data_IF_417007070807
#
_entry.id   IF_417007070807
#
_cell.length_a   1.000
_cell.length_b   1.000
_cell.length_c   1.000
_cell.angle_alpha   90.00
_cell.angle_beta   90.00
_cell.angle_gamma   90.00
#
_symmetry.space_group_name_H-M   'P 1'
#
loop_
_entity.id
_entity.type
_entity.pdbx_description
1 polymer ?
2 non-polymer ?
3 non-polymer ?
4 water ?
#
# COMPACT_ATOMS: atom_id res chain seq x y z
N UNK A 22 5.36 15.94 19.77
CA UNK A 22 5.41 16.91 20.84
C UNK A 22 6.81 17.54 20.90
N UNK A 23 7.44 17.54 22.07
CA UNK A 23 8.74 18.16 22.27
C UNK A 23 9.82 17.09 22.36
N UNK A 24 11.07 17.54 22.18
CA UNK A 24 12.17 16.68 21.85
C UNK A 24 12.54 16.70 20.38
N UNK A 25 11.57 17.05 19.55
CA UNK A 25 11.78 17.28 18.12
C UNK A 25 12.06 18.75 17.87
N UNK A 26 12.83 19.02 16.81
CA UNK A 26 13.00 20.40 16.42
C UNK A 26 11.72 20.96 15.82
N UNK A 27 11.74 22.27 15.58
CA UNK A 27 10.59 22.91 14.95
C UNK A 27 10.43 22.44 13.52
N UNK A 28 11.54 22.30 12.79
CA UNK A 28 11.45 21.77 11.44
C UNK A 28 10.87 20.35 11.45
N UNK A 29 11.30 19.53 12.41
CA UNK A 29 10.80 18.18 12.50
C UNK A 29 9.30 18.16 12.78
N UNK A 30 8.86 18.96 13.76
CA UNK A 30 7.43 19.02 14.07
C UNK A 30 6.65 19.55 12.89
N UNK A 31 7.18 20.54 12.18
CA UNK A 31 6.49 21.03 10.98
C UNK A 31 6.45 19.95 9.92
N UNK A 32 7.53 19.16 9.80
CA UNK A 32 7.57 18.07 8.85
C UNK A 32 6.45 17.07 9.12
N UNK A 33 6.29 16.66 10.39
CA UNK A 33 5.24 15.70 10.72
C UNK A 33 3.87 16.32 10.49
N UNK A 34 3.70 17.58 10.88
CA UNK A 34 2.42 18.26 10.65
C UNK A 34 2.08 18.28 9.17
N UNK A 35 3.06 18.57 8.32
CA UNK A 35 2.74 18.62 6.89
C UNK A 35 2.34 17.23 6.38
N UNK A 36 3.02 16.17 6.80
CA UNK A 36 2.64 14.83 6.36
C UNK A 36 1.27 14.44 6.89
N UNK A 37 0.98 14.75 8.16
CA UNK A 37 -0.31 14.41 8.74
C UNK A 37 -1.43 15.15 8.02
N UNK A 38 -1.22 16.44 7.77
CA UNK A 38 -2.16 17.22 6.98
C UNK A 38 -2.41 16.58 5.61
N UNK A 39 -1.33 16.19 4.93
CA UNK A 39 -1.49 15.59 3.61
C UNK A 39 -2.24 14.26 3.68
N UNK A 40 -1.96 13.46 4.71
CA UNK A 40 -2.69 12.21 4.90
C UNK A 40 -4.17 12.48 5.19
N UNK A 41 -4.46 13.48 6.02
CA UNK A 41 -5.84 13.81 6.37
C UNK A 41 -6.64 14.22 5.13
N UNK A 42 -6.01 14.94 4.21
CA UNK A 42 -6.74 15.47 3.07
C UNK A 42 -6.99 14.43 1.98
N UNK A 43 -6.18 13.37 1.91
CA UNK A 43 -6.14 12.53 0.72
C UNK A 43 -6.33 11.04 1.00
N UNK A 44 -6.51 10.65 2.25
CA UNK A 44 -6.78 9.26 2.58
C UNK A 44 -8.25 9.23 3.01
N UNK A 45 -9.09 8.64 2.17
CA UNK A 45 -10.52 8.50 2.46
C UNK A 45 -10.68 7.22 3.26
N UNK A 46 -10.66 7.34 4.59
CA UNK A 46 -10.58 6.17 5.44
C UNK A 46 -11.89 5.41 5.51
N UNK A 47 -13.01 6.05 5.17
CA UNK A 47 -14.27 5.34 5.04
C UNK A 47 -14.52 4.85 3.62
N UNK A 48 -13.61 5.14 2.68
CA UNK A 48 -13.74 4.72 1.28
C UNK A 48 -15.05 5.19 0.64
N UNK A 49 -15.68 6.22 1.24
CA UNK A 49 -17.00 6.66 0.81
C UNK A 49 -17.03 7.09 -0.66
N UNK A 50 -15.90 7.48 -1.24
CA UNK A 50 -15.91 7.88 -2.64
C UNK A 50 -15.44 6.78 -3.58
N UNK A 51 -15.24 5.56 -3.08
CA UNK A 51 -14.96 4.42 -3.95
C UNK A 51 -16.29 3.87 -4.43
N UNK A 52 -16.61 4.09 -5.70
CA UNK A 52 -17.92 3.82 -6.27
C UNK A 52 -17.76 3.35 -7.70
N UNK A 53 -18.85 2.83 -8.26
CA UNK A 53 -18.91 2.37 -9.65
C UNK A 53 -17.83 1.36 -9.97
N UNK A 54 -17.49 0.51 -9.01
CA UNK A 54 -16.45 -0.49 -9.23
C UNK A 54 -17.06 -1.77 -9.77
N UNK A 55 -16.27 -2.50 -10.55
CA UNK A 55 -16.74 -3.78 -11.07
C UNK A 55 -16.75 -4.82 -9.95
N UNK A 56 -17.60 -5.84 -10.13
CA UNK A 56 -17.72 -6.96 -9.21
C UNK A 56 -17.62 -8.26 -9.99
N UNK A 57 -17.18 -9.34 -9.35
CA UNK A 57 -17.17 -10.64 -10.04
C UNK A 57 -18.58 -11.05 -10.47
N UNK A 58 -18.69 -11.60 -11.69
CA UNK A 58 -19.96 -11.92 -12.33
C UNK A 58 -20.94 -12.69 -11.45
N UNK A 59 -22.24 -12.46 -11.65
CA UNK A 59 -23.28 -13.10 -10.82
C UNK A 59 -23.21 -14.61 -10.92
N UNK A 77 2.03 -21.52 -22.84
CA UNK A 77 2.98 -22.31 -22.06
C UNK A 77 2.44 -22.59 -20.65
N UNK A 78 3.33 -22.44 -19.66
CA UNK A 78 2.93 -22.48 -18.25
C UNK A 78 4.05 -21.88 -17.38
N UNK A 79 4.19 -20.55 -17.29
CA UNK A 79 3.24 -19.47 -17.63
C UNK A 79 1.90 -19.60 -16.91
N UNK A 80 0.90 -20.18 -17.58
CA UNK A 80 -0.38 -20.40 -16.92
C UNK A 80 -0.21 -21.09 -15.58
N UNK A 81 0.80 -21.96 -15.44
CA UNK A 81 1.08 -22.56 -14.15
C UNK A 81 1.58 -21.50 -13.17
N UNK A 82 2.54 -20.69 -13.61
CA UNK A 82 3.05 -19.63 -12.75
C UNK A 82 1.96 -18.60 -12.45
N UNK A 83 1.16 -18.26 -13.45
CA UNK A 83 0.07 -17.30 -13.24
C UNK A 83 -0.96 -17.87 -12.26
N UNK A 84 -1.19 -19.19 -12.32
CA UNK A 84 -2.14 -19.81 -11.40
C UNK A 84 -1.65 -19.73 -9.96
N UNK A 85 -0.36 -19.97 -9.72
CA UNK A 85 0.14 -19.82 -8.36
C UNK A 85 0.27 -18.35 -7.98
N UNK A 86 0.53 -17.49 -8.95
CA UNK A 86 0.55 -16.04 -8.69
C UNK A 86 -0.78 -15.56 -8.10
N UNK A 87 -1.90 -16.14 -8.55
CA UNK A 87 -3.22 -15.64 -8.20
C UNK A 87 -3.85 -16.33 -6.99
N UNK A 88 -3.52 -17.60 -6.73
CA UNK A 88 -4.11 -18.30 -5.61
C UNK A 88 -3.46 -17.94 -4.27
N UNK A 89 -2.50 -17.00 -4.27
CA UNK A 89 -1.82 -16.67 -3.03
C UNK A 89 -2.72 -15.88 -2.10
N UNK A 90 -3.53 -15.00 -2.65
CA UNK A 90 -4.31 -14.05 -1.87
C UNK A 90 -5.80 -14.26 -2.09
N UNK A 91 -6.30 -15.45 -1.79
CA UNK A 91 -7.74 -15.71 -1.86
C UNK A 91 -8.43 -14.90 -0.77
N UNK A 92 -9.37 -14.06 -1.18
CA UNK A 92 -10.07 -13.18 -0.27
C UNK A 92 -11.55 -13.24 -0.60
N UNK A 93 -12.39 -13.29 0.42
CA UNK A 93 -13.81 -13.11 0.23
C UNK A 93 -14.14 -11.63 0.40
N UNK A 94 -15.30 -11.24 -0.11
CA UNK A 94 -15.67 -9.85 -0.20
C UNK A 94 -17.07 -9.65 0.39
N UNK A 95 -17.25 -8.58 1.15
CA UNK A 95 -18.51 -8.25 1.80
C UNK A 95 -18.83 -6.79 1.53
N UNK A 96 -20.08 -6.50 1.15
CA UNK A 96 -20.53 -5.12 0.94
C UNK A 96 -21.79 -4.86 1.73
N UNK A 97 -21.71 -3.94 2.66
CA UNK A 97 -22.85 -3.53 3.48
C UNK A 97 -23.49 -2.32 2.84
N UNK A 98 -24.75 -2.46 2.42
CA UNK A 98 -25.46 -1.33 1.88
C UNK A 98 -25.85 -0.34 2.96
N UNK A 99 -25.96 0.93 2.55
CA UNK A 99 -26.44 1.98 3.45
C UNK A 99 -27.79 1.64 4.08
N UNK A 100 -28.65 0.93 3.33
CA UNK A 100 -29.96 0.55 3.85
C UNK A 100 -29.88 -0.55 4.91
N UNK A 101 -28.78 -1.28 5.00
CA UNK A 101 -28.64 -2.36 5.95
C UNK A 101 -28.52 -3.73 5.34
N UNK A 102 -28.61 -3.85 4.01
CA UNK A 102 -28.42 -5.13 3.35
C UNK A 102 -26.94 -5.48 3.28
N UNK A 103 -26.66 -6.77 3.08
CA UNK A 103 -25.30 -7.29 2.98
C UNK A 103 -25.20 -8.22 1.78
N UNK A 104 -24.25 -7.94 0.88
CA UNK A 104 -23.80 -8.92 -0.10
C UNK A 104 -22.49 -9.55 0.33
N UNK A 105 -22.36 -10.85 0.08
CA UNK A 105 -21.15 -11.62 0.41
C UNK A 105 -20.72 -12.40 -0.82
N UNK A 106 -19.43 -12.34 -1.15
CA UNK A 106 -18.90 -13.09 -2.28
C UNK A 106 -17.78 -14.01 -1.83
N UNK A 107 -17.94 -15.31 -2.10
CA UNK A 107 -16.93 -16.34 -1.89
C UNK A 107 -16.35 -16.75 -3.22
N UNK A 108 -15.03 -16.71 -3.37
CA UNK A 108 -14.39 -17.00 -4.66
C UNK A 108 -14.39 -18.48 -4.97
N UNK A 109 -14.14 -18.86 -6.22
CA UNK A 109 -14.04 -20.28 -6.57
C UNK A 109 -12.68 -20.86 -6.23
N UNK A 110 -12.63 -22.20 -6.14
CA UNK A 110 -11.35 -22.88 -6.14
C UNK A 110 -10.80 -22.92 -7.56
N UNK A 111 -9.49 -23.13 -7.67
CA UNK A 111 -8.90 -23.23 -9.00
C UNK A 111 -9.34 -24.54 -9.64
N UNK A 112 -9.95 -24.45 -10.81
CA UNK A 112 -10.40 -25.60 -11.58
C UNK A 112 -9.76 -25.61 -12.97
N UNK A 113 -8.49 -25.20 -13.04
CA UNK A 113 -7.73 -25.20 -14.28
C UNK A 113 -8.25 -24.29 -15.37
N UNK A 114 -9.22 -23.44 -15.06
CA UNK A 114 -9.80 -22.54 -16.04
C UNK A 114 -9.73 -21.08 -15.63
N UNK A 115 -10.57 -20.25 -16.26
CA UNK A 115 -10.50 -18.80 -16.12
C UNK A 115 -11.11 -18.27 -14.83
N UNK A 116 -11.78 -19.10 -14.02
CA UNK A 116 -12.40 -18.60 -12.79
C UNK A 116 -11.38 -17.98 -11.84
N UNK A 117 -10.09 -18.18 -12.08
CA UNK A 117 -9.06 -17.58 -11.24
C UNK A 117 -8.96 -16.08 -11.46
N UNK A 118 -9.51 -15.56 -12.57
CA UNK A 118 -9.44 -14.14 -12.93
C UNK A 118 -10.65 -13.34 -12.47
N UNK A 119 -11.57 -13.91 -11.69
CA UNK A 119 -12.87 -13.27 -11.52
C UNK A 119 -12.79 -12.03 -10.64
N UNK A 120 -11.82 -11.96 -9.75
CA UNK A 120 -11.67 -10.80 -8.87
C UNK A 120 -10.78 -9.70 -9.46
N UNK A 121 -10.10 -9.96 -10.58
CA UNK A 121 -9.11 -9.00 -11.09
C UNK A 121 -9.73 -7.65 -11.47
N UNK A 122 -10.85 -7.57 -12.18
CA UNK A 122 -11.42 -6.24 -12.47
C UNK A 122 -11.73 -5.45 -11.20
N UNK A 123 -12.26 -6.11 -10.16
CA UNK A 123 -12.54 -5.39 -8.92
C UNK A 123 -11.25 -4.91 -8.25
N UNK A 124 -10.25 -5.79 -8.15
CA UNK A 124 -8.99 -5.39 -7.52
C UNK A 124 -8.32 -4.27 -8.31
N UNK A 125 -8.43 -4.30 -9.64
CA UNK A 125 -7.91 -3.21 -10.45
C UNK A 125 -8.60 -1.88 -10.12
N UNK A 126 -9.92 -1.89 -9.94
CA UNK A 126 -10.61 -0.65 -9.62
C UNK A 126 -10.25 -0.15 -8.23
N UNK A 127 -10.08 -1.08 -7.27
CA UNK A 127 -9.66 -0.68 -5.92
C UNK A 127 -8.23 -0.16 -5.93
N UNK A 128 -7.33 -0.83 -6.64
CA UNK A 128 -5.96 -0.33 -6.73
C UNK A 128 -5.95 1.07 -7.33
N UNK A 129 -6.71 1.25 -8.41
CA UNK A 129 -6.75 2.54 -9.09
C UNK A 129 -7.25 3.63 -8.15
N UNK A 130 -8.33 3.34 -7.42
CA UNK A 130 -8.83 4.27 -6.41
C UNK A 130 -7.77 4.60 -5.37
N UNK A 131 -7.06 3.57 -4.88
CA UNK A 131 -6.00 3.82 -3.90
C UNK A 131 -4.88 4.64 -4.50
N UNK A 132 -4.49 4.33 -5.74
CA UNK A 132 -3.37 5.03 -6.36
C UNK A 132 -3.66 6.53 -6.52
N UNK A 133 -4.92 6.89 -6.79
CA UNK A 133 -5.25 8.30 -6.93
C UNK A 133 -5.07 9.03 -5.60
N UNK A 134 -5.49 8.40 -4.50
CA UNK A 134 -5.23 8.99 -3.19
C UNK A 134 -3.75 9.12 -2.93
N UNK A 135 -2.95 8.15 -3.35
CA UNK A 135 -1.52 8.20 -3.14
C UNK A 135 -0.92 9.36 -3.93
N UNK A 136 -1.32 9.49 -5.19
CA UNK A 136 -0.84 10.60 -6.02
C UNK A 136 -1.19 11.94 -5.41
N UNK A 137 -2.43 12.09 -4.92
CA UNK A 137 -2.84 13.34 -4.24
C UNK A 137 -2.02 13.58 -2.98
N UNK A 138 -1.72 12.51 -2.22
CA UNK A 138 -0.87 12.64 -1.04
C UNK A 138 0.48 13.28 -1.40
N UNK A 139 1.16 12.72 -2.41
CA UNK A 139 2.45 13.25 -2.83
C UNK A 139 2.34 14.71 -3.25
N UNK A 140 1.30 15.04 -4.04
CA UNK A 140 1.19 16.37 -4.63
C UNK A 140 0.96 17.47 -3.60
N UNK A 141 0.36 17.13 -2.46
CA UNK A 141 0.10 18.12 -1.41
C UNK A 141 1.35 18.45 -0.60
N UNK A 142 2.39 17.64 -0.69
CA UNK A 142 3.56 17.76 0.18
C UNK A 142 4.58 18.70 -0.46
N UNK A 143 4.99 19.72 0.30
CA UNK A 143 5.94 20.72 -0.21
C UNK A 143 7.22 20.08 -0.73
N UNK A 144 7.84 19.22 0.08
CA UNK A 144 9.11 18.61 -0.31
C UNK A 144 8.99 17.89 -1.65
N UNK A 145 7.85 17.24 -1.90
CA UNK A 145 7.67 16.51 -3.15
C UNK A 145 7.40 17.48 -4.31
N UNK A 146 6.56 18.48 -4.05
CA UNK A 146 6.15 19.44 -5.07
C UNK A 146 7.31 20.27 -5.60
N UNK A 147 8.40 20.39 -4.83
CA UNK A 147 9.58 21.16 -5.20
C UNK A 147 10.56 20.38 -6.08
N UNK A 148 10.37 19.08 -6.26
CA UNK A 148 11.25 18.34 -7.13
C UNK A 148 10.85 18.59 -8.59
N UNK A 149 11.77 18.35 -9.53
CA UNK A 149 11.38 18.38 -10.94
C UNK A 149 10.28 17.37 -11.22
N UNK A 150 9.40 17.70 -12.16
CA UNK A 150 8.22 16.87 -12.39
C UNK A 150 8.63 15.47 -12.84
N UNK A 151 9.69 15.38 -13.63
CA UNK A 151 10.14 14.07 -14.09
C UNK A 151 10.55 13.18 -12.92
N UNK A 152 11.09 13.77 -11.85
CA UNK A 152 11.45 12.96 -10.69
C UNK A 152 10.24 12.69 -9.79
N UNK A 153 9.30 13.64 -9.70
CA UNK A 153 8.01 13.35 -9.09
C UNK A 153 7.40 12.08 -9.67
N UNK A 154 7.33 12.03 -11.00
CA UNK A 154 6.72 10.90 -11.69
C UNK A 154 7.51 9.62 -11.42
N UNK A 155 8.83 9.68 -11.57
CA UNK A 155 9.67 8.52 -11.27
C UNK A 155 9.46 8.02 -9.85
N UNK A 156 9.37 8.93 -8.88
CA UNK A 156 9.18 8.53 -7.49
C UNK A 156 7.80 7.91 -7.28
N UNK A 157 6.76 8.47 -7.92
CA UNK A 157 5.42 7.90 -7.79
C UNK A 157 5.36 6.52 -8.44
N UNK A 158 5.91 6.36 -9.64
CA UNK A 158 5.98 5.03 -10.25
C UNK A 158 6.71 4.05 -9.34
N UNK A 159 7.72 4.53 -8.62
CA UNK A 159 8.50 3.63 -7.80
C UNK A 159 7.79 3.15 -6.54
N UNK A 160 6.95 4.01 -5.95
CA UNK A 160 6.48 3.77 -4.59
C UNK A 160 4.97 3.61 -4.45
N UNK A 161 4.19 3.77 -5.52
CA UNK A 161 2.72 3.77 -5.38
C UNK A 161 2.21 2.48 -4.72
N UNK A 162 2.68 1.33 -5.20
CA UNK A 162 2.35 0.06 -4.56
C UNK A 162 2.63 0.09 -3.06
N UNK A 163 3.80 0.60 -2.67
CA UNK A 163 4.22 0.50 -1.28
C UNK A 163 3.37 1.39 -0.38
N UNK A 164 3.04 2.60 -0.84
CA UNK A 164 2.19 3.48 -0.03
C UNK A 164 0.78 2.93 0.05
N UNK A 165 0.33 2.26 -1.02
CA UNK A 165 -0.96 1.58 -1.00
C UNK A 165 -1.01 0.54 0.12
N UNK A 166 0.00 -0.32 0.18
CA UNK A 166 0.06 -1.35 1.22
C UNK A 166 0.13 -0.73 2.61
N UNK A 167 0.88 0.37 2.76
CA UNK A 167 0.96 1.05 4.05
C UNK A 167 -0.42 1.56 4.46
N UNK A 168 -1.14 2.17 3.53
CA UNK A 168 -2.48 2.66 3.87
C UNK A 168 -3.42 1.50 4.19
N UNK A 169 -3.35 0.38 3.43
CA UNK A 169 -4.22 -0.76 3.72
C UNK A 169 -3.93 -1.35 5.10
N UNK A 170 -2.67 -1.30 5.55
CA UNK A 170 -2.35 -1.86 6.87
C UNK A 170 -3.08 -1.13 7.98
N UNK A 171 -3.37 0.17 7.80
CA UNK A 171 -4.07 0.90 8.83
C UNK A 171 -5.53 0.48 8.96
N UNK A 172 -6.10 -0.15 7.93
CA UNK A 172 -7.45 -0.69 8.06
C UNK A 172 -7.43 -2.21 8.19
N UNK A 173 -6.25 -2.80 8.40
CA UNK A 173 -6.16 -4.25 8.56
C UNK A 173 -6.55 -4.63 9.98
N UNK A 174 -7.44 -5.60 10.10
CA UNK A 174 -7.81 -6.17 11.39
C UNK A 174 -7.12 -7.52 11.48
N UNK A 175 -6.08 -7.61 12.30
CA UNK A 175 -5.32 -8.85 12.41
C UNK A 175 -6.03 -9.90 13.24
N UNK A 176 -7.04 -9.53 14.03
CA UNK A 176 -7.78 -10.55 14.77
C UNK A 176 -8.68 -11.36 13.83
N UNK A 177 -9.35 -10.70 12.88
CA UNK A 177 -10.23 -11.38 11.94
C UNK A 177 -9.62 -11.60 10.57
N UNK A 178 -8.35 -11.26 10.38
CA UNK A 178 -7.74 -11.37 9.05
C UNK A 178 -8.46 -10.59 7.96
N UNK A 179 -8.90 -9.36 8.26
CA UNK A 179 -9.82 -8.60 7.41
C UNK A 179 -9.36 -7.15 7.18
N UNK A 180 -9.37 -6.71 5.92
CA UNK A 180 -9.16 -5.30 5.63
C UNK A 180 -10.51 -4.62 5.57
N UNK A 181 -10.73 -3.67 6.47
CA UNK A 181 -12.02 -3.03 6.67
C UNK A 181 -12.02 -1.70 5.92
N UNK A 182 -12.58 -1.70 4.71
CA UNK A 182 -12.57 -0.53 3.87
C UNK A 182 -13.95 0.10 3.81
N UNK A 183 -14.44 0.59 4.94
CA UNK A 183 -15.73 1.25 4.93
C UNK A 183 -16.89 0.27 4.81
N UNK A 184 -17.65 0.38 3.73
CA UNK A 184 -18.74 -0.55 3.45
C UNK A 184 -18.25 -1.86 2.84
N UNK A 185 -16.98 -1.91 2.40
CA UNK A 185 -16.37 -3.12 1.87
C UNK A 185 -15.44 -3.74 2.91
N UNK A 186 -15.37 -5.06 2.89
CA UNK A 186 -14.49 -5.85 3.73
C UNK A 186 -13.89 -6.93 2.86
N UNK A 187 -12.59 -7.15 3.03
CA UNK A 187 -11.89 -8.22 2.34
C UNK A 187 -11.34 -9.13 3.41
N UNK A 188 -11.74 -10.39 3.39
CA UNK A 188 -11.43 -11.34 4.46
C UNK A 188 -10.64 -12.49 3.87
N UNK A 189 -9.49 -12.82 4.46
CA UNK A 189 -8.71 -13.94 3.94
C UNK A 189 -9.46 -15.23 4.17
N UNK A 190 -9.45 -16.08 3.15
CA UNK A 190 -10.25 -17.30 3.18
C UNK A 190 -9.48 -18.38 3.91
N UNK A 191 -10.08 -18.90 4.97
CA UNK A 191 -9.50 -19.96 5.80
C UNK A 191 -9.05 -21.14 4.93
N UNK A 192 -7.73 -21.30 4.79
CA UNK A 192 -7.18 -22.39 4.02
C UNK A 192 -6.21 -23.22 4.86
N UNK A 196 -3.86 -19.84 10.52
CA UNK A 196 -3.09 -20.74 9.68
C UNK A 196 -1.81 -20.05 9.22
N UNK A 197 -0.68 -20.48 9.80
CA UNK A 197 0.62 -19.92 9.46
C UNK A 197 1.02 -20.21 8.01
N UNK A 198 0.31 -21.11 7.32
CA UNK A 198 0.52 -21.25 5.88
C UNK A 198 0.17 -19.96 5.14
N UNK A 199 -0.72 -19.14 5.71
CA UNK A 199 -0.98 -17.82 5.17
C UNK A 199 0.21 -16.89 5.40
N UNK A 200 0.80 -16.94 6.60
CA UNK A 200 1.96 -16.11 6.92
C UNK A 200 3.17 -16.47 6.06
N UNK A 201 3.04 -17.51 5.22
CA UNK A 201 4.09 -17.83 4.25
C UNK A 201 4.07 -16.88 3.05
N UNK A 202 2.91 -16.33 2.72
CA UNK A 202 2.80 -15.39 1.62
C UNK A 202 3.37 -14.05 2.06
N UNK A 203 4.40 -13.51 1.40
CA UNK A 203 5.13 -12.35 1.97
C UNK A 203 4.27 -11.12 2.23
N UNK A 204 3.33 -10.79 1.33
CA UNK A 204 2.45 -9.65 1.58
C UNK A 204 1.64 -9.85 2.86
N UNK A 205 1.24 -11.08 3.14
CA UNK A 205 0.39 -11.30 4.31
C UNK A 205 1.20 -11.27 5.59
N UNK A 206 2.36 -11.93 5.59
CA UNK A 206 3.28 -11.79 6.72
C UNK A 206 3.64 -10.34 6.96
N UNK A 207 3.77 -9.55 5.89
CA UNK A 207 4.05 -8.14 6.05
C UNK A 207 2.94 -7.45 6.84
N UNK A 208 1.68 -7.70 6.47
CA UNK A 208 0.58 -6.98 7.12
C UNK A 208 0.43 -7.38 8.58
N UNK A 209 0.60 -8.66 8.90
CA UNK A 209 0.53 -9.08 10.31
C UNK A 209 1.71 -8.54 11.11
N UNK A 210 2.92 -8.62 10.55
CA UNK A 210 4.07 -8.13 11.29
C UNK A 210 4.03 -6.62 11.47
N UNK A 211 3.56 -5.87 10.45
CA UNK A 211 3.46 -4.42 10.61
C UNK A 211 2.36 -4.04 11.60
N UNK A 212 1.20 -4.70 11.53
CA UNK A 212 0.14 -4.42 12.50
C UNK A 212 0.59 -4.68 13.93
N UNK A 213 1.43 -5.71 14.12
CA UNK A 213 1.91 -6.08 15.45
C UNK A 213 2.70 -4.96 16.12
N UNK A 214 3.28 -4.03 15.36
CA UNK A 214 4.05 -2.96 15.96
C UNK A 214 3.18 -1.84 16.53
N UNK A 215 1.86 -1.87 16.30
CA UNK A 215 0.93 -0.89 16.88
C UNK A 215 1.42 0.55 16.66
N UNK A 216 1.70 0.87 15.40
CA UNK A 216 2.20 2.20 15.06
C UNK A 216 1.14 3.27 15.24
N UNK A 217 1.60 4.49 15.51
CA UNK A 217 0.77 5.70 15.50
C UNK A 217 0.52 6.16 14.07
N UNK A 218 -0.45 7.06 13.91
CA UNK A 218 -0.68 7.66 12.59
C UNK A 218 0.58 8.35 12.09
N UNK A 219 1.29 9.05 12.98
CA UNK A 219 2.48 9.80 12.58
C UNK A 219 3.58 8.88 12.05
N UNK A 220 3.72 7.69 12.63
CA UNK A 220 4.73 6.74 12.16
C UNK A 220 4.36 6.13 10.81
N UNK A 221 3.06 5.94 10.54
CA UNK A 221 2.65 5.48 9.22
C UNK A 221 2.95 6.52 8.15
N UNK A 222 2.68 7.81 8.42
CA UNK A 222 2.89 8.79 7.36
C UNK A 222 4.39 9.03 7.15
N UNK A 223 5.19 8.89 8.21
CA UNK A 223 6.65 8.93 8.03
C UNK A 223 7.16 7.73 7.25
N UNK A 224 6.60 6.53 7.51
CA UNK A 224 6.93 5.39 6.66
C UNK A 224 6.60 5.67 5.20
N UNK A 225 5.44 6.29 4.95
CA UNK A 225 5.06 6.63 3.57
C UNK A 225 6.06 7.61 2.95
N UNK A 226 6.49 8.62 3.72
CA UNK A 226 7.44 9.60 3.18
C UNK A 226 8.77 8.93 2.83
N UNK A 227 9.31 8.14 3.77
CA UNK A 227 10.57 7.44 3.52
C UNK A 227 10.48 6.61 2.24
N UNK A 228 9.37 5.90 2.07
CA UNK A 228 9.22 5.06 0.88
C UNK A 228 9.04 5.90 -0.37
N UNK A 229 8.31 7.01 -0.26
CA UNK A 229 8.09 7.86 -1.42
C UNK A 229 9.39 8.52 -1.89
N UNK A 230 10.25 8.92 -0.95
CA UNK A 230 11.49 9.64 -1.28
C UNK A 230 12.68 8.70 -1.28
N UNK A 231 12.63 7.70 -2.17
CA UNK A 231 13.70 6.72 -2.26
C UNK A 231 14.59 7.11 -3.43
N UNK A 232 15.84 7.50 -3.20
CA UNK A 232 16.67 8.04 -4.29
C UNK A 232 16.96 7.05 -5.41
N UNK A 233 16.75 5.75 -5.19
CA UNK A 233 17.20 4.72 -6.12
C UNK A 233 16.09 4.16 -6.99
N UNK A 234 14.92 4.80 -7.02
CA UNK A 234 13.90 4.33 -7.94
C UNK A 234 14.37 4.53 -9.38
N UNK A 235 14.07 3.60 -10.27
CA UNK A 235 14.43 3.76 -11.69
C UNK A 235 14.08 5.14 -12.23
N UNK A 236 15.04 5.75 -12.91
CA UNK A 236 14.79 6.99 -13.62
C UNK A 236 14.82 8.24 -12.76
N UNK A 237 15.19 8.16 -11.50
CA UNK A 237 15.34 9.37 -10.70
C UNK A 237 16.64 10.04 -11.10
N UNK A 238 16.61 11.37 -11.26
CA UNK A 238 17.77 12.17 -11.62
C UNK A 238 18.42 12.86 -10.43
N UNK A 239 17.60 13.39 -9.53
CA UNK A 239 18.07 14.20 -8.41
C UNK A 239 18.38 13.31 -7.21
N UNK A 240 19.34 12.40 -7.42
CA UNK A 240 19.69 11.42 -6.40
C UNK A 240 20.01 12.06 -5.06
N UNK A 241 20.83 13.11 -5.07
CA UNK A 241 21.37 13.62 -3.81
C UNK A 241 20.31 14.34 -3.01
N UNK A 242 19.44 15.13 -3.67
CA UNK A 242 18.39 15.83 -2.92
C UNK A 242 17.36 14.84 -2.40
N UNK A 243 16.98 13.85 -3.21
CA UNK A 243 16.00 12.87 -2.73
C UNK A 243 16.57 12.12 -1.54
N UNK A 244 17.85 11.76 -1.58
CA UNK A 244 18.48 11.06 -0.47
C UNK A 244 18.55 11.92 0.78
N UNK A 245 18.81 13.23 0.62
CA UNK A 245 18.84 14.10 1.79
C UNK A 245 17.45 14.26 2.39
N UNK A 246 16.43 14.38 1.53
CA UNK A 246 15.06 14.42 2.02
C UNK A 246 14.71 13.14 2.77
N UNK A 247 15.04 12.00 2.18
CA UNK A 247 14.78 10.72 2.82
C UNK A 247 15.45 10.64 4.18
N UNK A 248 16.76 10.96 4.22
CA UNK A 248 17.49 10.95 5.48
C UNK A 248 16.80 11.83 6.53
N UNK A 249 16.30 13.00 6.12
CA UNK A 249 15.61 13.87 7.09
C UNK A 249 14.28 13.25 7.55
N UNK A 250 13.54 12.58 6.66
CA UNK A 250 12.34 11.87 7.11
C UNK A 250 12.70 10.72 8.06
N UNK A 251 13.77 9.98 7.77
CA UNK A 251 14.17 8.91 8.67
C UNK A 251 14.59 9.44 10.04
N UNK A 252 15.33 10.56 10.06
CA UNK A 252 15.79 11.12 11.32
C UNK A 252 14.61 11.64 12.15
N UNK A 253 13.65 12.28 11.50
CA UNK A 253 12.45 12.71 12.21
C UNK A 253 11.71 11.51 12.81
N UNK A 254 11.66 10.40 12.07
CA UNK A 254 11.00 9.20 12.60
C UNK A 254 11.72 8.68 13.83
N UNK A 255 13.05 8.56 13.75
CA UNK A 255 13.84 8.08 14.88
C UNK A 255 13.67 8.99 16.10
N UNK A 256 13.69 10.31 15.90
CA UNK A 256 13.49 11.24 17.00
C UNK A 256 12.05 11.18 17.54
N UNK A 257 11.06 11.02 16.67
CA UNK A 257 9.69 10.89 17.16
C UNK A 257 9.56 9.67 18.05
N UNK A 258 10.17 8.55 17.65
CA UNK A 258 10.07 7.33 18.46
C UNK A 258 10.77 7.52 19.79
N UNK A 259 11.91 8.23 19.81
CA UNK A 259 12.69 8.28 21.04
C UNK A 259 12.04 9.19 22.07
N UNK A 260 11.41 10.27 21.65
CA UNK A 260 10.76 11.20 22.57
C UNK A 260 9.35 10.80 22.94
N UNK A 261 8.76 9.82 22.25
CA UNK A 261 7.35 9.50 22.49
C UNK A 261 7.06 8.04 22.81
N UNK A 262 8.06 7.16 22.83
CA UNK A 262 7.84 5.73 23.03
C UNK A 262 8.91 5.12 23.92
N UNK A 263 8.78 5.29 25.24
CA UNK A 263 9.82 4.80 26.15
C UNK A 263 9.68 3.35 26.58
N UNK A 264 8.59 2.68 26.24
CA UNK A 264 8.33 1.34 26.76
C UNK A 264 9.32 0.30 26.19
N UNK A 265 9.71 -0.68 27.00
CA UNK A 265 10.65 -1.71 26.51
C UNK A 265 10.19 -2.43 25.26
N UNK A 266 8.88 -2.47 24.98
CA UNK A 266 8.43 -3.12 23.75
C UNK A 266 8.89 -2.35 22.52
N UNK A 267 9.11 -1.05 22.67
CA UNK A 267 9.46 -0.19 21.54
C UNK A 267 10.95 0.05 21.45
N UNK A 268 11.76 -0.70 22.21
CA UNK A 268 13.18 -0.72 21.95
C UNK A 268 13.40 -1.22 20.54
N UNK A 269 14.26 -0.54 19.78
CA UNK A 269 14.58 -0.92 18.41
C UNK A 269 13.39 -0.76 17.45
N UNK A 270 12.32 -0.06 17.87
CA UNK A 270 11.19 0.15 16.97
C UNK A 270 11.65 0.81 15.67
N UNK A 271 12.50 1.84 15.78
CA UNK A 271 12.95 2.51 14.56
C UNK A 271 13.59 1.51 13.60
N UNK A 272 14.48 0.64 14.11
CA UNK A 272 15.17 -0.27 13.20
C UNK A 272 14.22 -1.35 12.68
N UNK A 273 13.23 -1.77 13.49
CA UNK A 273 12.21 -2.70 12.99
C UNK A 273 11.41 -2.09 11.85
N UNK A 274 11.04 -0.81 11.99
CA UNK A 274 10.33 -0.12 10.91
C UNK A 274 11.16 -0.09 9.66
N UNK A 275 12.46 0.25 9.77
CA UNK A 275 13.29 0.31 8.56
C UNK A 275 13.48 -1.06 7.92
N UNK A 276 13.58 -2.13 8.72
CA UNK A 276 13.59 -3.46 8.13
C UNK A 276 12.27 -3.76 7.40
N UNK A 277 11.14 -3.29 7.96
CA UNK A 277 9.85 -3.48 7.27
C UNK A 277 9.82 -2.73 5.94
N UNK A 278 10.40 -1.52 5.90
CA UNK A 278 10.43 -0.81 4.61
C UNK A 278 11.29 -1.53 3.59
N UNK A 279 12.38 -2.16 4.02
CA UNK A 279 13.20 -2.93 3.09
C UNK A 279 12.43 -4.14 2.56
N UNK A 280 11.75 -4.87 3.45
CA UNK A 280 10.94 -5.99 3.02
C UNK A 280 9.85 -5.54 2.05
N UNK A 281 9.26 -4.38 2.30
CA UNK A 281 8.13 -3.96 1.47
C UNK A 281 8.60 -3.62 0.06
N UNK A 282 9.82 -3.06 -0.06
CA UNK A 282 10.42 -2.83 -1.37
C UNK A 282 10.67 -4.16 -2.08
N UNK A 283 11.08 -5.17 -1.35
CA UNK A 283 11.22 -6.51 -1.94
C UNK A 283 9.85 -7.06 -2.38
N UNK A 284 8.82 -6.88 -1.55
CA UNK A 284 7.47 -7.27 -1.95
C UNK A 284 7.02 -6.50 -3.19
N UNK A 285 7.41 -5.23 -3.28
CA UNK A 285 7.03 -4.39 -4.42
C UNK A 285 7.57 -4.98 -5.72
N UNK A 286 8.85 -5.37 -5.74
CA UNK A 286 9.46 -5.95 -6.94
C UNK A 286 8.89 -7.32 -7.29
N UNK A 287 8.53 -8.16 -6.31
CA UNK A 287 7.86 -9.41 -6.67
C UNK A 287 6.49 -9.16 -7.28
N UNK A 288 5.69 -8.27 -6.69
CA UNK A 288 4.33 -8.08 -7.18
C UNK A 288 4.30 -7.33 -8.49
N UNK A 289 5.32 -6.51 -8.77
CA UNK A 289 5.42 -5.91 -10.10
C UNK A 289 5.62 -6.98 -11.16
N UNK A 290 6.51 -7.94 -10.92
CA UNK A 290 6.69 -9.07 -11.83
C UNK A 290 5.44 -9.92 -11.93
N UNK A 291 4.76 -10.13 -10.80
CA UNK A 291 3.52 -10.88 -10.80
C UNK A 291 2.45 -10.17 -11.62
N UNK A 292 2.32 -8.86 -11.47
CA UNK A 292 1.31 -8.13 -12.24
C UNK A 292 1.57 -8.22 -13.73
N UNK A 293 2.83 -8.08 -14.14
CA UNK A 293 3.17 -8.11 -15.56
C UNK A 293 2.96 -9.50 -16.15
N UNK A 294 3.17 -10.56 -15.38
CA UNK A 294 2.87 -11.91 -15.85
C UNK A 294 1.39 -12.10 -16.08
N UNK A 295 0.57 -11.83 -15.06
CA UNK A 295 -0.88 -11.91 -15.22
C UNK A 295 -1.33 -11.07 -16.40
N UNK A 296 -0.83 -9.82 -16.48
CA UNK A 296 -1.21 -8.91 -17.54
C UNK A 296 -0.86 -9.47 -18.92
N UNK A 297 0.19 -10.29 -18.99
CA UNK A 297 0.63 -10.75 -20.29
C UNK A 297 -0.38 -11.71 -20.90
N UNK A 298 -1.00 -12.56 -20.09
CA UNK A 298 -1.89 -13.58 -20.62
C UNK A 298 -3.35 -13.13 -20.50
N UNK A 299 -3.65 -12.31 -19.50
CA UNK A 299 -5.02 -11.88 -19.23
C UNK A 299 -4.99 -10.42 -18.88
N UNK A 300 -5.17 -9.53 -19.87
CA UNK A 300 -5.06 -8.09 -19.63
C UNK A 300 -6.13 -7.60 -18.66
N UNK A 301 -5.70 -6.74 -17.73
CA UNK A 301 -6.65 -6.23 -16.73
C UNK A 301 -6.28 -4.87 -16.14
N UNK A 302 -5.01 -4.44 -16.30
CA UNK A 302 -4.57 -3.20 -15.69
C UNK A 302 -5.38 -2.00 -16.21
N UNK A 303 -5.78 -1.11 -15.30
CA UNK A 303 -6.44 0.11 -15.72
C UNK A 303 -5.43 1.03 -16.42
N UNK A 304 -5.92 2.05 -17.13
CA UNK A 304 -4.97 3.02 -17.69
C UNK A 304 -4.06 3.65 -16.65
N UNK A 305 -4.58 3.98 -15.47
CA UNK A 305 -3.69 4.52 -14.45
C UNK A 305 -2.67 3.48 -14.00
N UNK A 306 -3.10 2.23 -13.82
CA UNK A 306 -2.15 1.18 -13.45
C UNK A 306 -1.09 1.01 -14.53
N UNK A 307 -1.50 1.05 -15.81
CA UNK A 307 -0.53 0.92 -16.90
C UNK A 307 0.51 2.03 -16.84
N UNK A 308 0.08 3.26 -16.61
CA UNK A 308 1.01 4.38 -16.49
C UNK A 308 2.01 4.13 -15.35
N UNK A 309 1.51 3.70 -14.19
CA UNK A 309 2.40 3.53 -13.05
C UNK A 309 3.35 2.36 -13.23
N UNK A 310 2.93 1.33 -13.96
CA UNK A 310 3.76 0.15 -14.15
C UNK A 310 4.49 0.14 -15.49
N UNK A 311 4.53 1.27 -16.19
CA UNK A 311 5.29 1.36 -17.43
C UNK A 311 4.76 0.55 -18.61
N UNK A 312 3.45 0.29 -18.67
CA UNK A 312 2.85 -0.35 -19.83
C UNK A 312 2.52 0.76 -20.84
N UNK A 313 3.07 0.66 -22.05
CA UNK A 313 3.02 1.78 -23.00
C UNK A 313 1.74 1.81 -23.83
N UNK A 314 1.02 0.70 -23.94
CA UNK A 314 -0.13 0.62 -24.81
C UNK A 314 0.11 0.01 -26.18
N UNK A 315 1.35 -0.35 -26.50
CA UNK A 315 1.65 -1.02 -27.77
C UNK A 315 2.70 -2.11 -27.61
X LIG B 1 -3.46 -9.52 -5.74
X LIG B 1 -3.51 -7.71 -4.26
X LIG B 1 -4.11 -8.75 -4.85
X LIG B 1 -2.16 -7.46 -4.52
X LIG B 1 -2.17 -9.28 -6.04
X LIG B 1 -1.48 -8.24 -5.44
X LIG B 1 -4.09 -10.52 -6.33
X LIG B 1 -4.18 -7.01 -3.36
X LIG B 1 -5.36 -7.74 -2.39
X LIG B 1 -5.64 -6.31 -1.53
X LIG B 1 -4.85 -5.34 -1.98
X LIG B 1 -4.02 -5.71 -2.98
X LIG B 1 -6.65 -6.12 -0.39
X LIG B 1 -5.88 -5.67 0.84
X LIG B 1 -7.69 -5.06 -0.78
X LIG B 1 -7.34 -7.45 -0.08
X LIG B 1 -3.22 -4.78 -3.51
X LIG B 1 -2.49 -3.52 -5.44
X LIG B 1 -3.31 -4.49 -4.86
X LIG B 1 -1.58 -2.80 -4.65
X LIG B 1 -2.30 -4.08 -2.72
X LIG B 1 -1.48 -3.10 -3.29
X LIG B 1 -4.23 -5.18 -5.65
X LIG B 1 -2.68 -3.28 -6.76
X LIG B 1 -1.45 -3.46 -7.86
X LIG B 1 -1.32 -5.23 -8.30
X LIG B 1 -2.46 -7.25 -9.02
X LIG B 1 -2.49 -5.92 -8.68
X LIG B 1 -1.26 -7.95 -8.99
X LIG B 1 -0.11 -5.92 -8.26
X LIG B 1 -0.09 -7.28 -8.61
X LIG B 1 1.20 -5.24 -7.85
X LIG B 1 -3.65 -5.27 -8.71
X LIG B 1 -1.84 -2.65 -9.09
X LIG B 1 -0.11 -2.92 -7.31
X LIG C 1 -8.72 14.33 -16.96
X LIG C 1 -8.54 12.89 -16.49
X LIG C 1 -9.15 11.99 -17.55
X LIG C 1 -7.16 12.64 -16.38
#
# INVERSE_FOLDING_TARGET
MKKGHHHHHHGSERTGTQPLGVQGLTEEQRMMIRELMDAQMKTFDTTFSHFKNFRLPGVLSSGCELPESLQAPREEAAKWSQVRKDLCSLKVSLQLRGEDGSVWNYKPPADSGGKEIFSLLPHMADMSTYMFKGIISFAKVISYFRDLPIEDQISLLKGAAFELCQLRFNTVFNAETGTWECGRLSYCLEDTAGGFQQLLLEPMLKFHYMLKKLQLHEEEYVLMQAISLFSPDRPGVLQHRVVDQLQEQFAITLKSYIECNRPQPAHRFLFLKIMAMLTELRSINAQHTQRLLRIQDIHPFATPLMQELFGITGS
P06 C1 C2 N3 C4 N6 C7 N9 C12 S13 C14 N15 C16 C17 C18 C22 C26 C30 C31 C32 C33 C35 C37 F39 N40 S42 C43 C44 C46 C47 C49 C50 F52 F53 O54 O55
IPA C1 C2 C3 O2
#
